data_IF_516550467753
#
_entry.id   IF_516550467753
#
_cell.length_a   1.000
_cell.length_b   1.000
_cell.length_c   1.000
_cell.angle_alpha   90.00
_cell.angle_beta   90.00
_cell.angle_gamma   90.00
#
_symmetry.space_group_name_H-M   'P 1'
#
loop_
_entity.id
_entity.type
_entity.pdbx_description
1 polymer ?
#
# COMPACT_ATOMS: atom_id res chain seq x y z
N UNK A 1 -31.07 -14.82 26.27
CA UNK A 1 -30.93 -16.00 25.36
C UNK A 1 -30.20 -15.97 23.58
N UNK A 2 -31.26 -14.92 23.25
CA UNK A 2 -30.97 -14.66 21.83
C UNK A 2 -30.00 -13.53 21.77
N UNK A 3 -29.91 -12.50 22.52
CA UNK A 3 -29.15 -11.66 22.43
C UNK A 3 -27.45 -12.02 22.36
N UNK A 4 -26.79 -13.30 23.42
CA UNK A 4 -25.63 -14.00 22.95
C UNK A 4 -25.41 -14.52 21.90
N UNK A 5 -26.71 -15.17 21.15
CA UNK A 5 -26.17 -15.76 19.83
C UNK A 5 -26.02 -14.93 19.17
N UNK A 6 -26.66 -13.77 18.73
CA UNK A 6 -26.45 -12.72 17.60
C UNK A 6 -25.19 -12.41 17.90
N UNK A 7 -24.46 -11.83 18.99
CA UNK A 7 -23.59 -11.05 19.59
C UNK A 7 -22.69 -12.21 19.41
N UNK A 8 -22.77 -13.28 19.59
CA UNK A 8 -21.54 -14.34 18.95
C UNK A 8 -21.06 -14.90 17.74
N UNK A 9 -22.55 -14.83 16.53
CA UNK A 9 -22.42 -15.01 15.62
C UNK A 9 -22.19 -13.77 14.89
N UNK A 10 -22.03 -12.23 15.27
CA UNK A 10 -21.46 -11.50 14.67
C UNK A 10 -19.97 -11.42 14.56
N UNK A 11 -19.37 -11.56 16.15
CA UNK A 11 -18.28 -11.85 16.39
C UNK A 11 -17.83 -12.76 15.57
N UNK A 12 -18.20 -13.69 15.37
CA UNK A 12 -17.51 -15.08 14.44
C UNK A 12 -17.38 -14.56 12.76
N UNK A 13 -18.68 -13.42 12.02
CA UNK A 13 -18.46 -12.95 10.81
C UNK A 13 -17.22 -11.96 10.97
N UNK A 14 -16.99 -10.74 12.00
CA UNK A 14 -16.06 -9.63 11.90
C UNK A 14 -14.73 -10.98 11.62
N UNK A 15 -14.98 -11.63 12.57
CA UNK A 15 -13.69 -12.53 13.04
C UNK A 15 -12.94 -13.33 11.42
N UNK A 16 -13.86 -13.64 10.84
CA UNK A 16 -13.69 -14.53 9.35
C UNK A 16 -13.66 -13.00 8.32
N UNK A 17 -14.02 -12.10 8.22
CA UNK A 17 -14.12 -11.04 7.10
C UNK A 17 -12.59 -10.58 7.23
N UNK A 18 -12.35 -10.48 8.54
CA UNK A 18 -10.81 -9.32 9.03
C UNK A 18 -9.80 -10.80 8.35
N UNK A 19 -10.50 -11.73 8.74
CA UNK A 19 -9.14 -12.45 9.03
C UNK A 19 -8.64 -12.81 7.17
N UNK A 20 -10.07 -13.00 6.35
CA UNK A 20 -9.94 -13.24 5.11
C UNK A 20 -9.29 -12.23 4.48
N UNK A 21 -9.63 -10.97 4.83
CA UNK A 21 -8.99 -10.11 4.20
C UNK A 21 -7.48 -9.59 4.41
N UNK A 22 -6.95 -9.76 5.74
CA UNK A 22 -5.80 -9.96 6.09
C UNK A 22 -4.83 -11.26 5.34
N UNK A 23 -5.49 -12.50 5.60
CA UNK A 23 -4.90 -13.43 4.56
C UNK A 23 -4.44 -13.10 2.93
N UNK A 24 -5.62 -12.32 2.56
CA UNK A 24 -5.37 -11.89 0.96
C UNK A 24 -4.45 -10.84 1.12
N UNK A 25 -3.91 -9.89 1.82
CA UNK A 25 -2.84 -8.92 1.69
C UNK A 25 -1.89 -9.73 1.88
N UNK A 26 -1.43 -10.55 2.75
CA UNK A 26 -0.30 -11.51 3.15
C UNK A 26 -0.04 -12.13 1.93
N UNK A 27 -0.64 -12.72 1.36
CA UNK A 27 -0.71 -13.58 0.04
C UNK A 27 -0.41 -12.30 -1.20
N UNK A 28 -0.88 -11.45 -1.46
CA UNK A 28 -0.96 -10.64 -2.17
C UNK A 28 1.01 -10.19 -1.97
N UNK A 29 1.23 -9.67 -0.82
CA UNK A 29 2.53 -8.95 -0.34
C UNK A 29 3.82 -10.10 -0.85
N UNK A 30 3.44 -11.37 -0.58
CA UNK A 30 4.15 -12.73 -1.00
C UNK A 30 4.38 -12.16 -2.32
N UNK A 31 3.13 -12.38 -3.20
CA UNK A 31 3.57 -12.51 -4.58
C UNK A 31 4.26 -11.21 -5.30
N UNK A 32 4.31 -10.06 -4.29
CA UNK A 32 5.23 -8.85 -4.82
C UNK A 32 6.46 -9.15 -4.52
N UNK A 33 6.56 -9.73 -3.95
CA UNK A 33 8.30 -10.05 -3.04
C UNK A 33 9.18 -10.87 -4.15
N UNK A 34 8.02 -11.95 -4.31
CA UNK A 34 7.96 -13.28 -5.17
C UNK A 34 8.73 -13.00 -6.54
N UNK A 35 7.63 -11.54 -7.36
CA UNK A 35 7.73 -11.50 -8.55
C UNK A 35 9.14 -10.25 -8.53
N UNK A 36 9.45 -9.29 -7.57
CA UNK A 36 10.18 -8.52 -7.05
C UNK A 36 11.98 -9.14 -7.34
N UNK A 37 11.82 -10.44 -6.71
CA UNK A 37 12.98 -11.51 -6.50
C UNK A 37 13.34 -12.06 -8.04
N UNK A 38 12.04 -12.53 -8.72
CA UNK A 38 12.61 -13.11 -9.79
C UNK A 38 12.89 -11.94 -10.92
N UNK A 39 12.15 -10.76 -10.81
CA UNK A 39 12.90 -10.03 -12.00
C UNK A 39 13.92 -9.51 -11.59
N UNK A 40 14.62 -9.21 -10.32
CA UNK A 40 15.85 -8.69 -10.35
C UNK A 40 16.59 -10.10 -10.21
N UNK A 41 16.28 -11.06 -10.48
CA UNK A 41 16.96 -12.31 -10.49
C UNK A 41 16.84 -12.51 -12.82
N UNK A 42 16.09 -12.05 -12.78
CA UNK A 42 15.89 -12.50 -14.31
C UNK A 42 17.14 -10.91 -15.16
N UNK A 43 16.92 -9.75 -14.17
CA UNK A 43 17.82 -8.75 -14.59
C UNK A 43 19.26 -8.73 -14.77
N UNK A 44 20.01 -9.78 -13.55
CA UNK A 44 21.33 -10.02 -13.29
C UNK A 44 21.90 -10.53 -13.70
N UNK A 45 21.25 -11.95 -14.59
CA UNK A 45 21.30 -13.26 -15.67
C UNK A 45 21.59 -12.48 -16.80
N UNK A 46 20.65 -11.58 -17.32
CA UNK A 46 20.48 -10.71 -18.89
C UNK A 46 21.65 -10.04 -18.85
N UNK A 47 21.99 -8.81 -18.06
CA UNK A 47 22.84 -8.02 -18.13
C UNK A 47 24.31 -8.24 -17.47
N UNK A 48 24.58 -8.99 -16.93
CA UNK A 48 25.10 -9.09 -15.52
C UNK A 48 26.20 -8.01 -15.45
N UNK A 49 25.59 -6.92 -14.74
CA UNK A 49 25.81 -5.87 -14.14
C UNK A 49 25.17 -5.97 -12.78
N UNK A 50 26.47 -5.09 -11.44
CA UNK A 50 26.24 -5.22 -10.47
C UNK A 50 24.38 -4.86 -9.81
N UNK A 51 24.28 -5.42 -8.59
CA UNK A 51 22.95 -5.39 -8.28
C UNK A 51 22.48 -4.07 -8.15
N UNK A 52 23.37 -3.83 -7.59
CA UNK A 52 22.91 -1.79 -7.17
C UNK A 52 22.55 -0.98 -8.82
N UNK A 53 23.42 -1.59 -9.94
CA UNK A 53 23.02 -0.74 -10.98
C UNK A 53 22.18 -1.30 -11.86
N UNK A 54 21.43 -2.56 -11.79
CA UNK A 54 19.90 -2.68 -11.45
C UNK A 54 18.82 -2.41 -10.94
N UNK A 55 19.58 -2.40 -9.95
CA UNK A 55 18.20 -1.80 -9.25
C UNK A 55 17.91 0.04 -9.09
N UNK A 56 19.21 0.82 -9.43
CA UNK A 56 19.14 1.99 -9.34
C UNK A 56 18.77 2.74 -11.16
N UNK A 57 18.56 1.47 -11.78
CA UNK A 57 18.13 1.84 -13.05
C UNK A 57 16.34 0.95 -13.66
N UNK A 58 16.24 0.20 -12.68
CA UNK A 58 15.24 -0.42 -13.11
C UNK A 58 14.02 -0.80 -11.84
N UNK A 59 14.17 -0.24 -11.41
CA UNK A 59 13.92 -0.41 -9.09
C UNK A 59 11.88 0.20 -9.59
N UNK A 60 11.81 1.28 -10.03
CA UNK A 60 10.77 2.13 -10.71
C UNK A 60 9.63 0.83 -11.44
N UNK A 61 10.11 0.35 -12.17
CA UNK A 61 9.51 -0.62 -13.59
C UNK A 61 9.24 -1.94 -12.50
N UNK A 62 9.86 -2.61 -11.85
CA UNK A 62 9.86 -3.72 -11.19
C UNK A 62 8.79 -3.55 -10.46
N UNK A 63 8.74 -2.28 -9.61
CA UNK A 63 7.57 -2.08 -8.41
C UNK A 63 6.04 -1.84 -9.46
N UNK A 64 6.04 -1.12 -10.29
CA UNK A 64 5.09 -1.13 -11.47
C UNK A 64 4.08 -2.34 -11.42
N UNK A 65 5.33 -3.80 -12.25
CA UNK A 65 4.81 -4.92 -12.65
C UNK A 65 4.66 -5.57 -11.44
N UNK A 66 5.38 -5.47 -10.27
CA UNK A 66 4.85 -6.08 -8.95
C UNK A 66 3.52 -5.87 -8.63
N UNK A 67 3.59 -4.81 -8.30
CA UNK A 67 2.09 -3.98 -8.25
C UNK A 67 1.18 -4.38 -8.90
N UNK A 68 1.25 -3.80 -10.25
CA UNK A 68 0.19 -4.69 -10.90
C UNK A 68 -0.33 -6.21 -10.94
N UNK A 69 0.78 -6.89 -11.19
CA UNK A 69 0.28 -8.58 -11.13
C UNK A 69 -0.47 -8.79 -9.13
N UNK A 70 0.42 -8.20 -8.08
CA UNK A 70 -0.68 -8.38 -6.87
C UNK A 70 -1.66 -7.78 -7.12
N UNK A 71 -2.04 -6.66 -7.36
CA UNK A 71 -3.35 -6.31 -7.45
C UNK A 71 -4.02 -7.10 -8.31
N UNK A 72 -4.10 -7.77 -9.32
CA UNK A 72 -4.51 -8.68 -9.81
C UNK A 72 -5.15 -9.69 -9.59
N UNK A 73 -3.87 -10.34 -8.98
CA UNK A 73 -4.10 -11.38 -8.12
C UNK A 73 -5.11 -11.03 -6.61
N UNK A 74 -4.99 -10.01 -6.41
CA UNK A 74 -5.80 -9.60 -5.06
C UNK A 74 -7.32 -9.61 -5.82
N UNK A 75 -7.66 -8.98 -6.81
CA UNK A 75 -9.00 -8.79 -7.63
C UNK A 75 -9.35 -10.25 -7.59
N UNK A 76 -8.03 -11.25 -8.15
CA UNK A 76 -9.13 -12.53 -8.86
C UNK A 76 -9.27 -13.25 -7.63
N UNK A 77 -8.79 -13.57 -6.57
CA UNK A 77 -9.06 -13.78 -5.00
C UNK A 77 -10.20 -12.90 -4.27
N UNK A 78 -10.52 -11.66 -4.54
CA UNK A 78 -11.69 -10.97 -4.03
C UNK A 78 -13.33 -11.97 -4.90
N UNK A 79 -12.59 -11.87 -5.93
CA UNK A 79 -13.81 -12.26 -6.65
C UNK A 79 -14.23 -13.56 -6.54
N UNK A 80 -13.35 -14.37 -6.89
CA UNK A 80 -13.37 -15.53 -6.40
C UNK A 80 -14.05 -15.95 -5.35
N UNK A 81 -14.44 -15.36 -4.44
CA UNK A 81 -13.77 -15.35 -2.90
C UNK A 81 -15.79 -14.70 -1.69
N UNK A 82 -15.76 -13.80 -3.04
CA UNK A 82 -16.66 -12.80 -1.84
C UNK A 82 -18.40 -12.75 -3.49
N UNK A 83 -19.01 -13.31 -2.68
CA UNK A 83 -20.74 -13.23 -3.60
C UNK A 83 -21.12 -11.51 -3.14
N UNK A 84 -20.35 -10.80 -3.47
CA UNK A 84 -20.98 -9.24 -3.41
C UNK A 84 -20.73 -8.42 -4.86
N UNK A 85 -21.16 -8.03 -5.21
CA UNK A 85 -21.18 -7.45 -6.52
C UNK A 85 -20.28 -6.48 -6.62
N UNK A 86 -19.12 -6.71 -7.44
CA UNK A 86 -18.51 -5.35 -7.14
C UNK A 86 -18.99 -3.95 -8.56
N UNK A 87 -20.15 -3.92 -8.65
CA UNK A 87 -20.27 -3.03 -9.63
C UNK A 87 -20.98 -2.13 -8.65
N UNK A 88 -21.43 -2.46 -6.94
CA UNK A 88 -21.38 -1.10 -6.43
C UNK A 88 -20.71 -0.09 -5.84
N UNK A 89 -19.15 -0.64 -6.37
CA UNK A 89 -17.76 -0.18 -6.06
C UNK A 89 -17.68 0.96 -7.03
N UNK A 90 -18.31 0.68 -7.97
CA UNK A 90 -18.02 1.85 -8.75
C UNK A 90 -19.11 2.78 -9.56
N UNK A 91 -18.54 3.76 -8.51
CA UNK A 91 -18.98 5.06 -9.15
C UNK A 91 -18.09 5.14 -10.15
N UNK A 92 -18.74 5.91 -11.23
CA UNK A 92 -17.72 6.26 -12.03
C UNK A 92 -16.35 7.43 -11.52
N UNK A 93 -15.42 6.91 -11.53
CA UNK A 93 -14.09 7.58 -10.70
C UNK A 93 -13.79 8.95 -11.99
N UNK A 94 -14.86 10.32 -11.59
CA UNK A 94 -14.63 11.26 -12.68
C UNK A 94 -12.76 11.21 -12.73
N UNK A 95 -12.31 11.27 -14.21
CA UNK A 95 -11.02 11.63 -14.23
C UNK A 95 -10.50 12.74 -13.46
N UNK A 96 -11.47 13.71 -13.16
CA UNK A 96 -10.86 14.99 -12.67
C UNK A 96 -10.67 15.03 -11.41
N UNK A 97 -11.53 13.86 -10.93
CA UNK A 97 -11.44 13.40 -9.67
C UNK A 97 -10.32 12.51 -9.09
N UNK A 98 -9.53 11.86 -9.98
CA UNK A 98 -8.33 11.15 -10.10
C UNK A 98 -7.27 12.25 -10.25
N UNK A 99 -7.39 12.75 -10.74
CA UNK A 99 -6.49 13.73 -11.40
C UNK A 99 -6.10 15.18 -9.97
N UNK A 100 -7.54 14.94 -9.10
CA UNK A 100 -7.82 16.15 -7.79
C UNK A 100 -6.91 15.28 -7.18
N UNK A 101 -7.57 14.05 -6.57
CA UNK A 101 -6.62 13.53 -5.59
C UNK A 101 -5.26 12.94 -5.91
N UNK A 102 -4.69 12.51 -7.06
CA UNK A 102 -3.22 12.71 -6.95
C UNK A 102 -2.75 14.05 -7.04
N UNK A 103 -3.26 15.02 -7.39
CA UNK A 103 -2.58 16.80 -6.83
C UNK A 103 -2.29 16.56 -5.39
N UNK A 104 -3.26 16.35 -4.76
CA UNK A 104 -3.12 16.47 -3.31
C UNK A 104 -2.35 15.70 -2.87
N UNK A 105 -2.31 14.36 -3.07
CA UNK A 105 -1.02 13.22 -2.51
C UNK A 105 0.10 13.69 -2.96
N UNK A 106 0.73 14.16 -4.16
CA UNK A 106 1.66 14.90 -4.67
C UNK A 106 2.40 16.04 -3.75
N UNK A 107 0.65 17.05 -3.40
CA UNK A 107 1.57 18.01 -2.24
C UNK A 107 1.33 17.51 -1.06
N UNK A 108 0.73 16.54 -0.32
CA UNK A 108 1.28 16.24 0.64
C UNK A 108 2.22 15.54 1.31
N UNK A 109 3.16 14.53 -0.13
CA UNK A 109 4.09 14.04 0.09
C UNK A 109 5.83 15.37 -0.15
N UNK A 110 5.28 16.65 -0.64
CA UNK A 110 5.89 17.39 -0.59
C UNK A 110 6.39 18.28 0.83
N UNK A 111 5.11 18.15 1.16
CA UNK A 111 5.04 18.58 2.45
C UNK A 111 5.62 17.40 3.74
N UNK A 112 5.48 16.19 3.09
CA UNK A 112 6.04 15.37 4.00
C UNK A 112 7.62 15.36 3.93
N UNK A 113 7.92 15.45 2.72
CA UNK A 113 9.82 15.76 2.65
C UNK A 113 10.02 16.65 2.94
N UNK A 114 9.44 18.10 3.12
CA UNK A 114 9.68 19.39 3.81
C UNK A 114 9.99 19.25 5.57
N UNK A 115 9.21 18.57 5.65
CA UNK A 115 8.93 17.93 7.02
C UNK A 115 9.77 17.38 7.67
N UNK A 116 10.72 16.34 7.04
CA UNK A 116 11.62 15.33 6.90
C UNK A 116 13.32 16.15 7.02
N UNK A 117 13.31 16.72 6.24
CA UNK A 117 13.99 17.75 5.89
C UNK A 117 14.18 19.00 7.51
N UNK A 118 13.72 19.25 7.61
CA UNK A 118 13.26 20.19 8.98
C UNK A 118 14.16 19.78 10.43
N UNK A 119 12.91 18.19 10.47
CA UNK A 119 13.22 17.24 11.25
C UNK A 119 14.70 16.76 11.53
N UNK A 120 15.09 16.66 10.47
CA UNK A 120 17.12 16.24 10.07
C UNK A 120 17.52 17.50 10.46
N UNK A 121 17.28 18.89 10.04
CA UNK A 121 18.32 19.88 10.68
C UNK A 121 17.96 20.01 12.27
N UNK A 122 16.82 19.71 12.18
CA UNK A 122 16.37 19.95 13.98
C UNK A 122 17.61 19.23 14.84
N UNK A 123 17.42 17.69 14.26
CA UNK A 123 18.30 16.83 15.14
C UNK A 123 20.06 16.42 14.82
N UNK A 124 20.20 17.69 13.52
CA UNK A 124 22.05 17.65 13.70
C UNK A 124 22.61 18.57 14.11
N UNK A 125 21.51 19.26 14.37
CA UNK A 125 21.94 20.40 15.98
C UNK A 125 22.28 19.83 17.04
N UNK A 126 21.58 18.66 17.65
CA UNK A 126 21.88 18.09 18.63
C UNK A 126 22.69 16.32 17.98
N UNK A 127 23.30 16.35 17.19
CA UNK A 127 24.40 15.28 16.60
C UNK A 127 23.98 14.09 16.46
N UNK A 128 22.29 13.95 16.27
CA UNK A 128 21.85 13.06 15.71
C UNK A 128 21.12 13.40 13.96
N UNK A 129 21.65 11.78 13.23
CA UNK A 129 20.85 12.24 11.76
C UNK A 129 19.83 11.14 11.71
N UNK A 130 18.62 11.15 11.15
CA UNK A 130 18.05 10.12 11.07
C UNK A 130 18.20 9.89 9.13
N UNK A 131 19.28 10.82 8.23
CA UNK A 131 19.39 10.80 7.38
C UNK A 131 20.66 9.19 7.11
N UNK A 132 21.57 9.43 8.45
CA UNK A 132 22.34 8.43 8.27
C UNK A 132 21.84 7.03 8.86
N UNK A 133 20.66 6.55 8.97
CA UNK A 133 19.69 5.97 9.13
C UNK A 133 19.46 5.20 8.06
N UNK A 134 18.97 6.08 7.03
CA UNK A 134 18.49 6.10 5.68
C UNK A 134 19.68 5.56 4.61
N UNK A 135 20.94 6.56 4.54
CA UNK A 135 21.91 6.28 3.93
C UNK A 135 22.30 4.77 3.79
N UNK A 136 21.59 3.86 4.50
CA UNK A 136 21.79 2.77 4.80
C UNK A 136 21.22 2.42 3.44
N UNK A 137 19.97 2.51 3.41
CA UNK A 137 19.19 2.27 2.41
C UNK A 137 19.06 3.33 1.25
N UNK A 138 20.34 3.40 0.03
CA UNK A 138 20.51 3.63 -1.01
C UNK A 138 19.30 4.08 -1.68
N UNK A 139 19.50 5.87 -1.43
CA UNK A 139 18.46 7.22 -2.29
C UNK A 139 18.14 6.72 -3.42
N UNK A 140 17.35 6.15 -4.31
CA UNK A 140 17.33 5.35 -5.53
C UNK A 140 17.18 6.51 -6.50
N UNK A 141 17.93 6.37 -7.37
CA UNK A 141 17.73 7.39 -8.17
C UNK A 141 17.32 7.72 -8.82
N UNK A 142 16.19 8.61 -8.44
CA UNK A 142 14.91 8.57 -8.86
C UNK A 142 14.10 8.80 -10.30
N UNK A 143 14.43 7.58 -10.77
CA UNK A 143 13.74 7.16 -12.04
C UNK A 143 12.01 8.05 -12.36
N UNK A 144 11.99 8.19 -13.56
CA UNK A 144 10.29 8.22 -13.95
C UNK A 144 9.56 7.46 -13.09
N UNK A 145 10.20 6.06 -13.49
CA UNK A 145 9.59 5.40 -13.48
C UNK A 145 9.18 5.07 -11.93
N UNK A 146 9.98 5.31 -10.98
CA UNK A 146 9.94 5.19 -10.01
C UNK A 146 9.09 6.30 -8.93
N UNK A 147 8.81 7.85 -9.57
CA UNK A 147 7.85 8.82 -9.78
C UNK A 147 6.81 8.66 -9.95
N UNK A 148 6.54 7.83 -11.01
CA UNK A 148 5.17 7.83 -11.45
C UNK A 148 4.60 6.26 -10.77
N UNK A 149 5.48 5.08 -10.16
CA UNK A 149 5.01 4.33 -9.07
C UNK A 149 4.43 5.47 -8.43
N UNK A 150 5.38 5.81 -7.18
CA UNK A 150 5.40 6.56 -5.80
C UNK A 150 4.37 7.46 -5.82
N UNK A 151 4.17 8.08 -7.03
CA UNK A 151 2.74 9.21 -6.88
C UNK A 151 1.41 8.92 -7.60
N UNK A 152 2.25 8.01 -8.33
CA UNK A 152 0.62 7.63 -9.15
C UNK A 152 0.07 6.49 -8.46
N UNK A 153 0.87 5.49 -9.53
CA UNK A 153 0.15 3.60 -9.70
C UNK A 153 0.64 3.42 -8.02
N UNK A 154 1.26 3.61 -6.71
CA UNK A 154 0.86 2.67 -5.36
C UNK A 154 -0.58 3.71 -5.10
N UNK A 155 -0.59 5.09 -4.77
CA UNK A 155 -1.83 5.19 -4.37
C UNK A 155 -2.94 5.58 -4.89
N UNK A 156 -3.45 4.95 -6.03
CA UNK A 156 -4.61 4.59 -6.70
C UNK A 156 -5.09 3.31 -6.77
N UNK A 157 -4.02 2.47 -6.36
CA UNK A 157 -3.98 1.22 -5.67
C UNK A 157 -4.46 0.28 -4.36
N UNK A 158 -3.39 1.53 -4.30
CA UNK A 158 -4.14 1.61 -2.35
C UNK A 158 -5.35 2.18 -1.84
N UNK A 159 -5.58 3.14 -2.13
CA UNK A 159 -7.33 3.76 -2.61
C UNK A 159 -8.22 2.79 -3.08
N UNK A 160 -8.36 1.93 -3.96
CA UNK A 160 -8.22 1.38 -4.59
C UNK A 160 -9.13 -0.31 -3.78
N UNK A 161 -7.81 -0.93 -3.05
CA UNK A 161 -8.05 -2.10 -2.03
C UNK A 161 -8.42 -1.46 -0.99
N UNK A 162 -8.10 -0.58 0.01
CA UNK A 162 -8.41 -0.16 1.29
C UNK A 162 -10.01 0.55 1.54
N UNK A 163 -9.55 1.49 0.55
CA UNK A 163 -11.43 2.41 0.68
C UNK A 163 -12.65 1.85 -0.28
N UNK A 164 -12.08 1.43 -1.15
CA UNK A 164 -12.68 0.78 -1.90
C UNK A 164 -13.32 -0.43 -2.24
N UNK A 165 -12.42 -1.70 -1.23
CA UNK A 165 -12.99 -2.98 -0.99
C UNK A 165 -12.72 -2.93 0.75
N UNK A 166 -11.78 -2.89 1.24
CA UNK A 166 -11.45 -3.00 2.85
C UNK A 166 -12.70 -2.31 3.66
N UNK A 167 -12.69 -0.67 3.96
CA UNK A 167 -13.82 -0.28 4.37
C UNK A 167 -15.08 -0.36 3.82
N UNK A 168 -15.27 -0.73 2.64
CA UNK A 168 -16.86 -0.70 2.13
C UNK A 168 -17.35 -2.36 2.51
N UNK A 169 -16.44 -3.47 2.78
CA UNK A 169 -16.19 -4.66 3.04
C UNK A 169 -16.56 -4.52 4.85
N UNK A 170 -15.99 -3.80 5.73
CA UNK A 170 -16.32 -3.68 7.51
C UNK A 170 -16.60 -3.09 7.67
N UNK A 171 -17.60 -1.68 6.68
CA UNK A 171 -18.60 -0.44 7.34
C UNK A 171 -19.76 -1.43 7.86
N UNK A 172 -20.40 -2.66 7.24
CA UNK A 172 -21.37 -3.45 7.93
C UNK A 172 -21.51 -3.77 9.40
N UNK A 173 -20.28 -3.42 10.29
CA UNK A 173 -19.53 -3.78 11.44
C UNK A 173 -19.72 -2.51 11.98
N UNK A 174 -19.72 -1.31 11.42
CA UNK A 174 -19.48 -0.02 11.55
C UNK A 174 -18.28 0.93 11.10
N UNK A 175 -18.75 2.13 10.90
CA UNK A 175 -17.84 2.98 10.31
C UNK A 175 -16.25 3.20 10.91
N UNK A 176 -16.24 3.36 12.11
CA UNK A 176 -15.27 4.08 12.92
C UNK A 176 -14.33 2.29 12.84
N UNK A 177 -15.23 1.01 13.18
CA UNK A 177 -14.02 -0.19 12.99
C UNK A 177 -13.58 -0.05 11.81
N UNK A 178 -14.59 0.00 10.28
CA UNK A 178 -13.64 0.03 9.42
C UNK A 178 -12.96 0.82 9.31
N UNK A 179 -12.66 2.12 9.80
CA UNK A 179 -11.67 2.55 9.21
C UNK A 179 -9.95 2.26 10.34
N UNK A 180 -10.19 1.93 11.57
CA UNK A 180 -9.64 1.20 12.43
C UNK A 180 -8.66 0.12 11.89
N UNK A 181 -9.27 -0.53 11.15
CA UNK A 181 -9.10 -1.97 11.37
C UNK A 181 -8.53 -1.62 9.26
N UNK A 182 -9.02 -0.89 8.48
CA UNK A 182 -8.32 -0.69 7.78
C UNK A 182 -6.73 -0.07 7.32
N UNK A 183 -6.74 1.13 8.58
CA UNK A 183 -5.34 1.41 9.17
C UNK A 183 -4.15 0.81 9.46
N UNK A 184 -4.43 -0.55 10.35
CA UNK A 184 -3.61 -1.05 10.90
C UNK A 184 -3.51 -2.24 9.96
N UNK A 185 -4.32 -2.69 8.88
CA UNK A 185 -3.96 -3.61 7.79
C UNK A 185 -3.20 -2.84 6.72
N UNK A 186 -3.06 -1.31 6.81
CA UNK A 186 -2.60 -0.29 6.11
C UNK A 186 -0.69 -0.35 6.03
N UNK A 187 -0.84 -0.10 7.23
CA UNK A 187 0.63 -0.30 8.05
C UNK A 187 1.14 -1.26 8.13
N UNK A 188 0.26 -2.33 8.25
CA UNK A 188 1.20 -3.70 7.90
C UNK A 188 1.64 -4.04 7.09
N UNK A 189 0.71 -3.75 5.66
CA UNK A 189 1.39 -4.13 4.14
C UNK A 189 2.24 -3.37 3.79
N UNK A 190 2.69 -2.02 3.99
CA UNK A 190 3.64 -1.17 4.04
C UNK A 190 5.00 -2.14 5.15
N UNK A 191 4.74 -3.14 5.86
CA UNK A 191 5.94 -3.20 6.73
C UNK A 191 6.37 -2.15 7.08
N UNK A 192 6.00 -0.77 7.87
CA UNK A 192 6.05 -0.10 8.26
C UNK A 192 4.66 0.85 8.81
N UNK A 193 4.73 0.42 10.25
CA UNK A 193 4.02 1.05 11.07
C UNK A 193 3.65 2.71 11.48
N UNK A 194 4.70 3.22 10.49
CA UNK A 194 4.97 4.62 10.68
C UNK A 194 3.73 5.18 9.55
N UNK A 195 3.33 4.65 7.90
CA UNK A 195 2.48 5.13 6.87
C UNK A 195 1.46 4.77 7.71
N UNK A 196 1.07 3.58 8.25
CA UNK A 196 -0.04 3.21 8.95
C UNK A 196 -1.00 4.49 9.78
N UNK A 197 0.06 5.27 10.56
CA UNK A 197 -0.53 6.90 11.15
C UNK A 197 -0.63 8.24 10.16
N UNK A 198 -0.18 8.03 8.82
CA UNK A 198 -0.09 9.60 8.16
C UNK A 198 -0.90 9.25 7.42
N UNK A 199 -1.40 8.52 6.38
CA UNK A 199 -2.29 7.99 5.90
C UNK A 199 -3.71 8.19 6.27
N UNK A 200 -4.31 8.37 7.17
CA UNK A 200 -5.76 8.50 7.45
C UNK A 200 -5.92 9.60 8.47
N UNK A 201 -5.76 10.75 8.24
CA UNK A 201 -6.00 12.00 9.17
C UNK A 201 -7.05 12.26 8.09
#
# INVERSE_FOLDING_TARGET
MNDLITEQIEKKSVKKDVNKLSRTLIYCQLILTIIYFFSILFLYIKNSSSIDAITEKYEGIIYIVSVAAGSLCFLHYYKYNSIEDISTVTKKLSIKNIMICTAIILALQLISQLSIYTIENSLNLFGYSLMNSLEQVSAPAVTISMFLYASLVGPVIEEFIFRGIIIKKLEKYGKMFAILISSVMFGFYHSNAYQGIIVFR
#
